data_IF_158966169679
#
_entry.id   IF_158966169679
#
_cell.length_a   1.000
_cell.length_b   1.000
_cell.length_c   1.000
_cell.angle_alpha   90.00
_cell.angle_beta   90.00
_cell.angle_gamma   90.00
#
_symmetry.space_group_name_H-M   'P 1'
#
loop_
_entity.id
_entity.type
_entity.pdbx_description
1 polymer ?
#
# COMPACT_ATOMS: atom_id res chain seq x y z
N UNK A 1 -13.54 1.97 -37.29
CA UNK A 1 -13.93 2.62 -37.84
C UNK A 1 -14.82 2.29 -39.26
N UNK A 2 -15.51 3.33 -39.88
CA UNK A 2 -16.55 3.12 -40.51
C UNK A 2 -16.77 4.51 -41.09
N UNK A 3 -16.44 4.68 -42.24
CA UNK A 3 -16.48 5.71 -43.52
C UNK A 3 -17.77 5.87 -44.27
N UNK A 4 -18.02 6.60 -45.12
CA UNK A 4 -19.29 6.44 -45.90
C UNK A 4 -19.22 5.66 -46.90
N UNK A 5 -17.81 6.15 -47.41
CA UNK A 5 -17.44 4.90 -48.78
C UNK A 5 -15.86 4.64 -48.74
N UNK A 6 -15.53 3.48 -49.55
CA UNK A 6 -14.37 2.96 -49.15
C UNK A 6 -13.47 4.37 -49.82
N UNK A 7 -11.87 4.01 -48.63
CA UNK A 7 -11.03 4.74 -48.83
C UNK A 7 -9.64 4.22 -48.74
N UNK A 8 -8.84 4.83 -49.42
CA UNK A 8 -7.51 4.33 -49.68
C UNK A 8 -5.93 4.53 -48.87
N UNK A 9 -5.62 3.85 -48.56
CA UNK A 9 -4.08 4.05 -47.93
C UNK A 9 -4.27 4.66 -46.59
N UNK A 10 -5.42 4.13 -45.69
CA UNK A 10 -5.29 4.17 -44.41
C UNK A 10 -4.83 3.22 -43.44
N UNK A 11 -4.05 3.71 -42.03
CA UNK A 11 -3.54 2.72 -41.67
C UNK A 11 -3.39 3.48 -40.35
N UNK A 12 -2.78 2.46 -39.01
CA UNK A 12 -2.45 2.82 -37.92
C UNK A 12 -2.20 4.14 -38.24
N UNK A 13 -1.24 4.61 -38.89
CA UNK A 13 -0.57 5.95 -38.53
C UNK A 13 -1.69 7.25 -38.46
N UNK A 14 -2.35 6.99 -39.01
CA UNK A 14 -3.78 7.93 -39.55
C UNK A 14 -4.70 7.86 -38.34
N UNK A 15 -4.22 7.10 -36.76
CA UNK A 15 -5.11 7.15 -35.83
C UNK A 15 -4.81 7.70 -34.58
N UNK A 16 -4.74 8.12 -33.82
CA UNK A 16 -4.18 8.85 -32.53
C UNK A 16 -5.06 7.49 -31.64
N UNK A 17 -4.23 7.04 -30.72
CA UNK A 17 -4.89 6.14 -29.72
C UNK A 17 -4.33 6.39 -28.39
N UNK A 18 -4.58 7.16 -27.77
CA UNK A 18 -3.89 7.84 -26.39
C UNK A 18 -4.37 6.28 -25.27
N UNK A 19 -3.19 6.34 -24.65
CA UNK A 19 -3.56 5.40 -23.59
C UNK A 19 -3.76 4.29 -23.97
N UNK A 20 -2.97 3.14 -25.19
CA UNK A 20 -2.74 1.95 -25.22
C UNK A 20 -2.26 2.11 -26.37
N UNK A 21 -2.71 0.88 -27.62
CA UNK A 21 -2.10 0.56 -28.52
C UNK A 21 -2.72 -0.09 -29.28
N UNK A 22 -2.86 0.11 -30.86
CA UNK A 22 -4.11 -0.48 -31.93
C UNK A 22 -2.99 -1.78 -32.12
N UNK A 23 -3.87 -3.15 -32.53
CA UNK A 23 -3.70 -3.91 -33.49
C UNK A 23 -3.80 -3.37 -35.14
N UNK A 24 -2.95 -4.15 -36.09
CA UNK A 24 -3.45 -3.62 -37.00
C UNK A 24 -4.43 -3.47 -37.37
N UNK A 25 -4.71 -2.23 -38.08
CA UNK A 25 -6.20 -2.09 -38.98
C UNK A 25 -6.30 -2.84 -40.24
N UNK A 26 -7.31 -3.74 -39.83
CA UNK A 26 -7.81 -4.33 -41.42
C UNK A 26 -9.14 -4.00 -41.73
N UNK A 27 -9.00 -4.32 -42.96
CA UNK A 27 -10.72 -3.95 -43.83
C UNK A 27 -11.03 -5.24 -44.34
N UNK A 28 -12.19 -5.78 -44.44
CA UNK A 28 -12.90 -6.60 -45.31
C UNK A 28 -13.68 -6.72 -46.53
N UNK A 29 -13.97 -5.26 -46.20
CA UNK A 29 -15.15 -5.03 -47.50
C UNK A 29 -14.50 -3.89 -48.45
N UNK A 30 -13.05 -3.84 -48.39
CA UNK A 30 -12.60 -3.25 -49.80
C UNK A 30 -12.36 -1.78 -48.79
N UNK A 31 -12.10 -1.22 -47.91
CA UNK A 31 -11.74 -0.27 -47.13
C UNK A 31 -12.80 0.67 -46.79
N UNK A 32 -14.42 0.31 -46.36
CA UNK A 32 -15.13 1.41 -46.00
C UNK A 32 -15.35 1.05 -44.40
N UNK A 33 -15.32 -0.60 -43.93
CA UNK A 33 -15.35 -0.67 -42.65
C UNK A 33 -13.29 -1.10 -42.18
N UNK A 34 -13.10 -0.36 -41.07
CA UNK A 34 -11.49 -1.11 -40.47
C UNK A 34 -11.91 -1.50 -39.05
N UNK A 35 -11.05 -2.36 -38.96
CA UNK A 35 -11.17 -3.18 -37.26
C UNK A 35 -9.76 -3.71 -37.04
N UNK A 36 -9.77 -2.62 -35.31
CA UNK A 36 -8.22 -3.28 -34.32
C UNK A 36 -8.91 -3.66 -33.52
N UNK A 37 -7.69 -4.00 -32.83
CA UNK A 37 -8.68 -4.27 -31.43
C UNK A 37 -7.36 -3.32 -30.29
N UNK A 38 -7.93 -2.66 -29.32
CA UNK A 38 -7.05 -1.82 -28.62
C UNK A 38 -6.41 -2.30 -27.25
N UNK A 39 -5.70 -2.32 -27.18
CA UNK A 39 -5.17 -2.86 -26.18
C UNK A 39 -4.78 -1.75 -24.86
N UNK A 40 -4.98 -1.34 -23.89
CA UNK A 40 -4.67 -0.50 -23.20
C UNK A 40 -3.30 -0.92 -22.55
N UNK A 41 -2.53 0.49 -22.29
CA UNK A 41 -1.39 0.27 -21.49
C UNK A 41 -1.66 -0.14 -19.71
N UNK A 42 -0.32 -0.69 -19.47
CA UNK A 42 -0.35 -1.48 -17.98
C UNK A 42 -0.09 0.21 -17.26
N UNK A 43 -1.00 -0.05 -15.95
CA UNK A 43 -0.24 0.95 -14.90
C UNK A 43 -1.03 2.56 -15.51
N UNK A 44 -2.42 2.44 -16.37
CA UNK A 44 -2.69 3.71 -16.34
C UNK A 44 -4.31 4.06 -15.61
N UNK A 45 -4.24 5.13 -15.58
CA UNK A 45 -5.55 5.42 -14.63
C UNK A 45 -6.10 6.94 -15.65
N UNK A 46 -7.18 6.97 -16.33
CA UNK A 46 -7.84 8.17 -16.91
C UNK A 46 -9.34 7.68 -16.91
N UNK A 47 -10.45 8.87 -17.03
CA UNK A 47 -11.18 8.93 -16.54
C UNK A 47 -11.89 9.58 -18.14
N UNK A 48 -11.41 10.19 -18.92
CA UNK A 48 -11.61 10.52 -20.16
C UNK A 48 -10.41 10.48 -21.29
N UNK A 49 -11.11 9.71 -22.37
CA UNK A 49 -9.98 9.64 -23.32
C UNK A 49 -11.18 9.44 -24.93
N UNK A 50 -10.50 9.57 -25.55
CA UNK A 50 -10.93 9.21 -27.13
C UNK A 50 -10.00 9.09 -28.42
N UNK A 51 -10.26 8.12 -29.28
CA UNK A 51 -9.87 7.42 -30.63
C UNK A 51 -9.93 8.53 -31.47
N UNK A 52 -8.87 9.34 -32.31
CA UNK A 52 -9.57 9.94 -33.16
C UNK A 52 -8.53 9.64 -34.66
N UNK A 53 -9.55 10.28 -35.87
CA UNK A 53 -8.34 10.47 -36.85
C UNK A 53 -8.41 11.62 -37.29
N UNK A 54 -7.18 12.06 -37.76
CA UNK A 54 -7.01 13.52 -38.25
C UNK A 54 -7.34 14.11 -39.28
N UNK A 55 -7.89 15.02 -39.25
CA UNK A 55 -8.81 15.62 -40.84
C UNK A 55 -7.61 15.33 -42.25
N UNK A 56 -7.70 14.63 -43.18
CA UNK A 56 -6.75 14.49 -44.33
C UNK A 56 -5.88 13.16 -43.80
N UNK A 57 -5.84 12.90 -42.89
CA UNK A 57 -5.10 11.52 -42.65
C UNK A 57 -5.62 10.22 -43.54
N UNK A 58 -6.71 10.61 -44.39
CA UNK A 58 -7.15 9.55 -45.21
C UNK A 58 -7.85 9.96 -46.52
N UNK A 59 -7.82 9.65 -47.90
CA UNK A 59 -8.83 10.29 -48.85
C UNK A 59 -9.60 8.66 -49.44
N UNK A 60 -10.92 9.48 -50.22
CA UNK A 60 -10.82 8.20 -50.80
C UNK A 60 -10.76 7.85 -52.21
N UNK A 61 -11.48 6.97 -53.10
CA UNK A 61 -11.00 6.63 -54.45
C UNK A 61 -10.17 8.03 -55.31
N UNK A 62 -11.39 8.51 -55.38
CA UNK A 62 -10.75 9.50 -56.13
C UNK A 62 -10.09 10.71 -55.95
N UNK A 63 -9.57 10.62 -54.42
CA UNK A 63 -8.73 11.33 -53.90
C UNK A 63 -8.89 13.04 -53.24
N UNK A 64 -10.17 12.91 -52.90
CA UNK A 64 -11.08 13.80 -51.77
C UNK A 64 -10.23 13.68 -50.64
N UNK A 65 -10.14 14.42 -49.44
CA UNK A 65 -9.24 14.10 -48.09
C UNK A 65 -10.72 14.02 -46.98
N UNK A 66 -10.41 13.20 -46.21
CA UNK A 66 -10.95 13.22 -45.45
C UNK A 66 -11.67 13.40 -44.20
N UNK A 67 -12.19 14.26 -43.24
CA UNK A 67 -12.28 15.12 -42.36
C UNK A 67 -12.50 14.22 -40.77
N UNK A 68 -12.19 15.20 -39.84
CA UNK A 68 -11.32 14.12 -38.69
C UNK A 68 -12.59 14.02 -37.95
N UNK A 69 -12.42 12.70 -37.28
CA UNK A 69 -13.28 12.02 -36.48
C UNK A 69 -13.08 11.68 -35.11
N UNK A 70 -13.81 11.29 -34.28
CA UNK A 70 -13.46 10.76 -32.88
C UNK A 70 -14.56 9.91 -32.23
N UNK A 71 -13.63 9.05 -31.35
CA UNK A 71 -15.19 8.06 -30.92
C UNK A 71 -15.65 9.02 -29.84
N UNK A 72 -16.68 7.77 -29.41
CA UNK A 72 -16.93 8.85 -27.95
C UNK A 72 -15.73 8.61 -26.78
N UNK A 73 -16.49 9.16 -25.06
CA UNK A 73 -15.37 9.06 -24.47
C UNK A 73 -15.16 7.81 -23.82
N UNK A 74 -14.13 6.81 -23.96
CA UNK A 74 -13.42 5.90 -22.51
C UNK A 74 -12.62 6.57 -21.53
N UNK A 75 -12.49 5.35 -20.74
CA UNK A 75 -11.72 5.30 -19.65
C UNK A 75 -11.15 4.28 -19.98
N UNK A 76 -9.83 4.51 -18.75
CA UNK A 76 -8.96 3.10 -18.76
C UNK A 76 -8.37 3.53 -17.15
N UNK A 77 -8.68 1.82 -16.89
CA UNK A 77 -8.10 2.04 -15.15
C UNK A 77 -7.55 0.63 -15.28
N UNK A 78 -6.14 0.45 -15.69
CA UNK A 78 -5.28 -0.37 -15.04
C UNK A 78 -4.13 -0.80 -14.32
N UNK A 79 -4.24 0.54 -13.66
CA UNK A 79 -3.57 0.71 -12.40
C UNK A 79 -4.00 0.34 -11.18
N UNK A 80 -3.41 -0.59 -10.21
CA UNK A 80 -3.27 -1.29 -9.20
C UNK A 80 -3.26 0.20 -8.16
N UNK A 81 -3.92 -0.62 -6.79
CA UNK A 81 -3.57 0.51 -5.60
C UNK A 81 -2.73 0.31 -4.79
N UNK A 82 -2.29 1.26 -4.37
CA UNK A 82 -1.34 1.78 -3.38
C UNK A 82 -1.64 1.84 -1.97
N UNK A 83 -1.05 1.50 -0.90
CA UNK A 83 -1.30 2.05 0.69
C UNK A 83 0.06 2.65 0.88
N UNK A 84 -1.04 3.05 2.34
CA UNK A 84 0.11 3.73 3.08
C UNK A 84 -0.21 3.16 4.51
N UNK A 85 0.79 2.86 5.77
CA UNK A 85 0.29 2.65 7.02
C UNK A 85 1.30 3.67 7.53
N UNK A 86 0.27 4.19 9.04
CA UNK A 86 0.82 5.03 9.72
C UNK A 86 0.54 4.42 11.53
N UNK A 87 1.43 4.62 12.20
CA UNK A 87 1.11 3.95 13.81
C UNK A 87 0.89 5.50 14.15
N UNK A 88 0.06 5.87 15.17
CA UNK A 88 0.09 6.85 15.99
C UNK A 88 1.05 7.10 17.00
N UNK A 89 2.17 6.13 17.43
CA UNK A 89 2.67 6.37 18.48
C UNK A 89 3.92 4.80 18.37
N UNK A 90 5.05 5.54 17.76
CA UNK A 90 5.81 4.14 17.69
C UNK A 90 7.04 4.09 17.90
N UNK A 91 6.79 4.08 19.68
CA UNK A 91 7.57 3.23 21.04
C UNK A 91 6.73 3.47 21.76
N UNK A 92 6.38 1.89 22.23
CA UNK A 92 5.30 2.13 23.15
C UNK A 92 6.07 0.80 24.12
N UNK A 93 5.36 1.79 25.20
CA UNK A 93 5.51 0.67 26.78
C UNK A 93 4.45 0.41 27.38
N UNK A 94 4.35 0.06 28.53
CA UNK A 94 3.54 -1.00 29.16
C UNK A 94 2.96 -0.12 29.27
N UNK A 95 1.30 -0.75 29.31
CA UNK A 95 0.12 -0.12 28.99
C UNK A 95 -0.47 0.72 27.32
N UNK A 96 0.28 0.75 26.86
CA UNK A 96 0.40 2.01 25.96
C UNK A 96 -0.54 1.05 24.65
N UNK A 97 -0.88 2.11 23.54
CA UNK A 97 -1.78 1.54 22.30
C UNK A 97 -1.72 2.68 21.08
N UNK A 98 -1.52 1.69 19.98
CA UNK A 98 -1.03 2.71 18.87
C UNK A 98 -2.40 2.90 18.19
N UNK A 99 -2.93 4.08 17.65
CA UNK A 99 -3.76 4.03 16.16
C UNK A 99 -2.90 3.38 15.22
N UNK A 100 -3.60 2.56 14.33
CA UNK A 100 -3.30 2.06 13.19
C UNK A 100 -4.16 3.09 12.20
N UNK A 101 -3.95 3.80 11.12
CA UNK A 101 -4.22 4.04 9.87
C UNK A 101 -3.51 3.57 9.20
N UNK A 102 -4.41 2.70 7.89
CA UNK A 102 -3.65 2.38 6.55
C UNK A 102 -4.99 3.67 5.59
N UNK A 103 -3.85 3.81 4.65
CA UNK A 103 -4.54 5.14 3.59
C UNK A 103 -4.27 4.34 2.18
N UNK A 104 -4.86 3.96 1.69
CA UNK A 104 -5.05 3.49 -0.30
C UNK A 104 -5.08 4.74 -0.67
N UNK A 105 -4.45 4.59 -2.05
CA UNK A 105 -4.73 5.57 -2.98
C UNK A 105 -6.01 5.86 -3.88
N UNK A 106 -6.72 4.66 -3.76
CA UNK A 106 -8.59 4.60 -4.03
C UNK A 106 -8.78 3.91 -3.30
N UNK A 107 -10.56 3.48 -3.86
CA UNK A 107 -11.47 2.31 -2.92
C UNK A 107 -11.16 1.12 -3.26
N UNK A 108 -10.67 0.56 -2.13
CA UNK A 108 -10.35 -1.21 -2.64
C UNK A 108 -11.38 -2.32 -2.28
N UNK A 109 -11.46 -3.43 -2.79
CA UNK A 109 -12.44 -4.60 -2.40
C UNK A 109 -11.65 -5.56 -2.18
N UNK A 110 -11.91 -6.15 -0.92
CA UNK A 110 -11.62 -7.61 -0.62
C UNK A 110 -10.39 -7.42 0.57
N UNK A 111 -10.14 -6.34 1.03
CA UNK A 111 -9.37 -5.86 2.13
C UNK A 111 -9.93 -5.99 3.64
N UNK A 112 -9.22 -6.73 4.23
CA UNK A 112 -9.68 -6.89 5.87
C UNK A 112 -8.20 -7.29 6.44
N UNK A 113 -8.71 -7.25 8.11
CA UNK A 113 -7.55 -7.96 9.24
C UNK A 113 -7.02 -8.71 8.42
N UNK A 114 -7.16 -9.92 7.42
CA UNK A 114 -6.22 -11.00 7.24
C UNK A 114 -5.11 -10.83 6.17
N UNK A 115 -5.08 -9.09 5.81
CA UNK A 115 -4.59 -8.74 4.88
C UNK A 115 -3.01 -8.24 5.67
N UNK A 116 -3.35 -7.86 6.81
CA UNK A 116 -2.16 -7.26 7.83
C UNK A 116 -1.78 -8.25 8.43
N UNK A 117 -0.31 -8.01 8.56
CA UNK A 117 0.57 -9.02 9.53
C UNK A 117 0.90 -7.97 10.08
N UNK A 118 1.13 -8.63 11.40
CA UNK A 118 1.60 -7.75 12.83
C UNK A 118 2.36 -7.91 13.43
N UNK A 119 3.90 -7.69 13.83
CA UNK A 119 4.91 -8.17 14.47
C UNK A 119 4.29 -7.73 16.16
N UNK A 120 4.52 -9.09 17.30
CA UNK A 120 4.68 -8.67 18.58
C UNK A 120 3.30 -8.05 19.38
N UNK A 121 2.71 -8.12 18.42
CA UNK A 121 1.18 -7.60 19.12
C UNK A 121 -0.14 -8.44 18.40
N UNK A 122 -1.33 -7.42 18.49
CA UNK A 122 -2.44 -7.89 18.05
C UNK A 122 -2.89 -6.41 17.23
N UNK A 123 -3.88 -6.28 16.35
CA UNK A 123 -4.58 -5.34 15.19
C UNK A 123 -6.52 -5.85 16.13
N UNK A 124 -7.17 -4.67 16.07
CA UNK A 124 -8.30 -4.79 16.59
C UNK A 124 -8.45 -4.84 14.64
N UNK A 125 -10.15 -5.09 14.68
CA UNK A 125 -10.71 -4.88 13.56
C UNK A 125 -10.59 -3.30 13.00
N UNK A 126 -10.35 -3.73 12.04
CA UNK A 126 -10.32 -2.52 10.98
C UNK A 126 -11.66 -1.60 10.53
N UNK A 127 -11.89 -0.48 10.79
CA UNK A 127 -13.28 -0.23 10.26
C UNK A 127 -12.63 0.96 9.12
N UNK A 128 -13.54 1.16 7.90
CA UNK A 128 -13.71 2.09 7.18
C UNK A 128 -15.29 3.12 7.28
N UNK A 129 -15.05 4.25 6.36
CA UNK A 129 -16.08 5.02 6.94
C UNK A 129 -16.13 5.86 5.67
N UNK A 130 -15.07 5.80 4.57
CA UNK A 130 -15.08 6.53 3.27
C UNK A 130 -15.10 5.58 2.29
N UNK A 131 -15.46 4.42 1.96
CA UNK A 131 -16.16 3.43 1.53
C UNK A 131 -14.49 2.25 1.26
N UNK A 132 -13.27 2.04 1.94
CA UNK A 132 -12.79 1.45 1.86
C UNK A 132 -11.69 1.98 1.25
N UNK A 133 -11.46 3.42 1.58
CA UNK A 133 -10.00 4.32 1.10
C UNK A 133 -9.22 4.18 2.24
N UNK A 134 -10.01 4.89 3.80
CA UNK A 134 -9.19 4.51 5.08
C UNK A 134 -9.52 3.56 5.89
N UNK A 135 -8.32 2.87 6.79
CA UNK A 135 -9.15 2.00 7.41
C UNK A 135 -8.12 2.52 8.53
N UNK A 136 -9.12 2.01 9.65
CA UNK A 136 -8.55 2.69 11.03
C UNK A 136 -9.13 1.02 12.39
N UNK A 137 -7.77 0.41 13.04
CA UNK A 137 -7.71 0.09 14.21
C UNK A 137 -6.36 0.36 15.17
N UNK A 138 -6.53 0.03 16.26
CA UNK A 138 -5.71 0.08 17.25
C UNK A 138 -4.72 -1.19 17.34
N UNK A 139 -3.86 -0.94 17.73
CA UNK A 139 -2.30 -2.10 17.74
C UNK A 139 -2.19 -1.82 19.38
N UNK A 140 -2.49 -3.18 19.85
CA UNK A 140 -1.89 -3.57 21.29
C UNK A 140 -0.61 -4.45 21.33
N UNK A 141 0.56 -4.02 21.72
CA UNK A 141 1.34 -5.07 21.95
C UNK A 141 1.26 -5.91 22.98
N UNK A 142 2.20 -7.29 22.88
CA UNK A 142 1.96 -8.28 23.54
C UNK A 142 2.79 -8.15 24.20
N UNK A 143 2.34 -8.03 25.47
CA UNK A 143 3.02 -8.16 27.54
C UNK A 143 4.33 -8.82 26.99
N UNK A 144 5.48 -7.79 27.80
CA UNK A 144 6.71 -8.70 28.43
C UNK A 144 7.50 -8.72 27.19
N UNK A 145 7.33 -8.43 26.10
CA UNK A 145 8.06 -8.05 24.78
C UNK A 145 8.94 -7.22 25.06
N UNK A 146 9.80 -6.96 24.29
CA UNK A 146 11.01 -5.91 24.26
C UNK A 146 11.76 -6.19 22.44
N UNK A 147 11.49 -5.22 21.56
CA UNK A 147 11.94 -5.58 20.50
C UNK A 147 11.90 -3.89 20.01
N UNK A 148 13.14 -3.42 19.26
CA UNK A 148 13.33 -1.86 18.58
C UNK A 148 13.05 -2.07 17.07
N UNK A 149 12.94 -3.20 16.74
CA UNK A 149 12.40 -3.91 14.71
C UNK A 149 11.64 -4.30 14.45
N UNK A 150 10.23 -3.67 14.44
CA UNK A 150 9.13 -3.97 14.16
C UNK A 150 8.38 -3.34 13.16
N UNK A 151 7.68 -4.12 12.20
CA UNK A 151 6.81 -3.66 11.23
C UNK A 151 5.76 -4.43 11.27
N UNK A 152 4.41 -3.50 10.59
CA UNK A 152 3.43 -3.92 9.96
C UNK A 152 3.48 -3.98 8.31
N UNK A 153 2.54 -4.85 7.94
CA UNK A 153 2.43 -4.84 6.43
C UNK A 153 1.22 -5.45 6.27
N UNK A 154 0.59 -4.83 4.74
CA UNK A 154 -0.26 -5.22 4.00
C UNK A 154 -0.09 -5.99 2.81
N UNK A 155 -0.56 -6.80 2.38
CA UNK A 155 -0.51 -7.77 1.67
C UNK A 155 -1.05 -7.48 0.44
N UNK A 156 -1.10 -8.01 -0.87
CA UNK A 156 -1.60 -7.58 -1.94
C UNK A 156 -3.02 -8.57 -2.43
N UNK A 157 -3.62 -9.25 -1.78
CA UNK A 157 -4.46 -9.67 -1.52
C UNK A 157 -5.78 -8.92 -2.00
N UNK A 158 -5.86 -7.58 -1.93
CA UNK A 158 -6.84 -6.49 -2.60
C UNK A 158 -6.78 -5.80 -3.53
N UNK A 159 -7.82 -5.62 -4.03
CA UNK A 159 -8.14 -5.29 -5.82
C UNK A 159 -8.98 -3.49 -5.57
N UNK A 160 -8.57 -3.02 -6.46
CA UNK A 160 -9.44 -1.70 -6.91
C UNK A 160 -10.79 -2.23 -7.00
N UNK A 161 -11.90 -0.99 -7.64
CA UNK A 161 -13.09 -1.63 -8.21
C UNK A 161 -13.18 -2.27 -9.63
N UNK A 162 -11.86 -1.84 -10.20
CA UNK A 162 -12.14 -2.14 -11.74
C UNK A 162 -11.41 -3.86 -11.87
N UNK A 163 -11.14 -3.82 -10.52
CA UNK A 163 -10.53 -5.17 -10.37
C UNK A 163 -8.62 -5.33 -10.64
N UNK A 164 -8.07 -4.41 -10.81
CA UNK A 164 -6.70 -4.06 -10.81
C UNK A 164 -5.87 -4.92 -9.49
N UNK A 165 -4.73 -5.79 -9.36
CA UNK A 165 -4.14 -6.18 -7.99
C UNK A 165 -3.83 -4.68 -7.45
N UNK A 166 -3.68 -4.53 -5.93
CA UNK A 166 -3.18 -4.05 -5.18
C UNK A 166 -1.60 -4.52 -4.70
N UNK A 167 -0.67 -3.17 -4.31
CA UNK A 167 0.85 -3.44 -4.13
C UNK A 167 0.74 -4.03 -2.65
N UNK A 168 2.42 -4.57 -2.35
CA UNK A 168 2.08 -4.60 -0.75
C UNK A 168 2.85 -3.55 -0.37
N UNK A 169 2.70 -3.14 1.03
CA UNK A 169 3.43 -2.02 1.91
C UNK A 169 3.67 -2.54 3.25
N UNK A 170 4.80 -1.67 4.19
CA UNK A 170 5.46 -2.14 5.22
C UNK A 170 5.35 -0.02 5.68
N UNK A 171 5.15 -0.52 6.91
CA UNK A 171 5.20 0.72 7.74
C UNK A 171 6.28 0.97 7.96
N UNK A 172 6.51 2.40 8.70
CA UNK A 172 7.77 2.81 9.22
C UNK A 172 7.93 1.37 10.59
N UNK A 173 9.14 1.63 11.22
CA UNK A 173 9.58 0.70 12.57
C UNK A 173 8.79 1.49 13.64
N UNK A 174 8.48 0.51 14.75
CA UNK A 174 7.95 1.19 15.53
C UNK A 174 9.23 -0.08 17.13
N UNK A 175 9.08 0.22 17.88
CA UNK A 175 9.77 0.06 19.40
C UNK A 175 8.66 -0.19 20.01
N UNK A 176 9.01 -1.50 20.55
CA UNK A 176 7.96 -1.88 21.95
C UNK A 176 9.11 -2.33 23.08
N UNK A 177 8.66 -1.90 24.40
CA UNK A 177 9.58 -1.78 25.42
C UNK A 177 8.35 -2.67 26.66
N UNK A 178 7.85 -3.66 26.86
CA UNK A 178 7.25 -4.28 27.93
C UNK A 178 7.51 -5.13 28.84
N UNK A 179 8.78 -4.92 29.06
CA UNK A 179 9.69 -5.84 29.93
C UNK A 179 9.52 -5.33 30.93
N UNK A 180 9.56 -5.80 31.99
CA UNK A 180 9.52 -5.56 33.79
C UNK A 180 11.29 -5.76 33.85
N UNK A 181 11.43 -4.46 34.45
CA UNK A 181 12.91 -4.57 35.21
C UNK A 181 12.97 -5.74 36.08
N UNK A 182 14.08 -6.51 36.21
CA UNK A 182 14.72 -7.93 37.77
C UNK A 182 15.98 -7.14 37.93
N UNK A 183 16.27 -7.73 39.36
CA UNK A 183 17.33 -7.21 39.94
C UNK A 183 17.74 -8.92 40.32
N UNK A 184 18.92 -8.50 40.79
CA UNK A 184 19.87 -9.47 41.41
C UNK A 184 20.27 -8.79 42.28
N UNK A 185 20.88 -9.41 43.06
CA UNK A 185 21.40 -9.36 44.64
C UNK A 185 22.78 -10.09 44.90
N UNK A 186 24.52 -9.45 44.74
CA UNK A 186 25.35 -10.27 45.07
C UNK A 186 25.82 -9.88 46.43
N UNK A 187 26.55 -10.42 47.53
CA UNK A 187 27.55 -10.28 48.49
C UNK A 187 28.72 -10.30 47.95
N UNK A 188 29.97 -9.87 48.58
CA UNK A 188 31.10 -10.15 48.08
C UNK A 188 31.48 -11.15 49.47
N UNK A 189 31.13 -11.25 50.17
CA UNK A 189 31.71 -12.22 51.07
C UNK A 189 29.98 -12.70 51.98
N UNK A 190 29.64 -14.13 52.11
CA UNK A 190 28.47 -15.14 52.64
C UNK A 190 29.11 -15.11 53.73
N UNK A 191 29.91 -15.56 54.28
CA UNK A 191 30.52 -15.95 55.79
C UNK A 191 30.96 -15.27 56.87
N UNK A 192 30.04 -14.05 56.93
CA UNK A 192 30.49 -13.14 57.68
C UNK A 192 30.45 -13.52 59.48
N UNK A 193 31.54 -13.09 59.90
CA UNK A 193 31.80 -12.96 61.33
C UNK A 193 32.00 -11.40 62.16
N UNK A 194 32.37 -11.91 63.42
CA UNK A 194 31.87 -10.15 64.23
C UNK A 194 32.79 -9.56 63.74
N UNK A 195 32.25 -8.03 63.15
CA UNK A 195 33.07 -7.24 62.92
C UNK A 195 33.90 -7.15 61.82
N UNK A 196 33.49 -8.44 60.57
CA UNK A 196 33.46 -8.36 59.02
C UNK A 196 32.23 -7.39 58.44
N UNK A 197 32.26 -7.15 57.41
CA UNK A 197 31.40 -6.12 56.39
C UNK A 197 31.60 -6.76 54.87
N UNK A 198 30.52 -6.71 54.66
CA UNK A 198 30.61 -7.39 52.67
C UNK A 198 29.82 -6.17 51.85
N UNK A 199 30.34 -5.74 50.73
CA UNK A 199 30.06 -5.25 49.74
C UNK A 199 28.70 -5.87 48.96
N UNK A 200 27.24 -4.73 49.07
CA UNK A 200 26.52 -5.67 48.12
C UNK A 200 26.15 -4.92 46.84
N UNK A 201 26.50 -5.92 46.21
CA UNK A 201 25.90 -5.08 44.88
C UNK A 201 24.48 -5.33 44.13
N UNK A 202 23.85 -4.54 44.08
CA UNK A 202 22.77 -5.01 43.27
C UNK A 202 22.38 -4.44 41.75
N UNK A 203 21.93 -5.48 40.87
CA UNK A 203 22.13 -5.19 39.67
C UNK A 203 20.50 -5.46 38.97
N UNK A 204 20.33 -4.06 38.13
CA UNK A 204 18.72 -4.05 37.28
C UNK A 204 19.29 -4.61 35.83
N UNK A 205 18.73 -5.03 34.93
CA UNK A 205 18.10 -5.90 33.95
C UNK A 205 18.30 -5.02 32.76
N UNK A 206 17.85 -3.74 33.49
CA UNK A 206 17.31 -2.42 32.79
C UNK A 206 17.78 -0.72 33.52
N UNK A 207 17.93 -0.20 33.00
CA UNK A 207 17.95 0.95 34.34
C UNK A 207 16.48 1.80 35.17
N UNK A 208 16.34 1.70 35.88
CA UNK A 208 15.48 2.00 37.36
C UNK A 208 15.48 3.29 37.51
N UNK A 209 14.05 3.68 37.94
CA UNK A 209 14.11 5.21 38.06
C UNK A 209 13.53 5.06 39.64
N UNK A 210 14.07 5.94 40.46
CA UNK A 210 13.66 6.16 41.80
C UNK A 210 13.99 5.16 42.81
N UNK A 211 14.71 4.37 42.74
CA UNK A 211 15.59 3.44 43.68
C UNK A 211 16.79 3.93 44.38
N UNK A 212 16.69 3.78 45.64
CA UNK A 212 17.20 4.59 46.85
C UNK A 212 17.31 3.62 48.11
N UNK A 213 17.91 3.60 48.75
CA UNK A 213 18.18 3.14 50.48
C UNK A 213 16.82 2.99 51.38
N UNK A 214 15.94 3.65 50.74
CA UNK A 214 14.55 4.13 51.19
C UNK A 214 14.24 2.39 50.73
N UNK A 215 14.23 2.04 49.93
CA UNK A 215 13.73 0.74 48.75
C UNK A 215 14.26 -0.62 49.53
N UNK A 216 14.88 -0.58 50.64
CA UNK A 216 16.14 -1.65 50.73
C UNK A 216 15.32 -1.59 52.23
N UNK A 217 14.75 -2.75 52.53
CA UNK A 217 14.24 -3.46 54.03
C UNK A 217 15.48 -4.65 54.85
N UNK A 218 15.72 -4.20 55.79
CA UNK A 218 16.65 -5.00 56.44
C UNK A 218 15.92 -6.24 57.35
#
# INVERSE_FOLDING_TARGET
ITFSEAVKDFSNADVTAPNGTLSTLASTDGGTTWTATFTPNANVEVAANSISVNPGAYSDLAGNTGSAAASGNYAVDTQGPTASITLSDNALTAGESAQVTIVFSEKVTGFGNTDVAVENGTLSTLATTDGGKTWVGSFTPTAGTADASNVMSVANSYTDVAGNQGASTSSANYAIDLKAPTASIALSDNALKAGESATVTITFSEKVKDFSNADITE
#
